data_IF_343586606754
#
_entry.id   IF_343586606754
#
_cell.length_a   1.000
_cell.length_b   1.000
_cell.length_c   1.000
_cell.angle_alpha   90.00
_cell.angle_beta   90.00
_cell.angle_gamma   90.00
#
_symmetry.space_group_name_H-M   'P 1'
#
loop_
_entity.id
_entity.type
_entity.pdbx_description
1 polymer ?
#
# COMPACT_ATOMS: atom_id res chain seq x y z
N UNK A 1 36.17 20.38 14.29
CA UNK A 1 35.79 21.60 13.40
C UNK A 1 34.67 22.14 13.00
N UNK A 2 34.57 23.06 14.04
CA UNK A 2 32.98 23.65 14.56
C UNK A 2 32.26 23.79 12.86
N UNK A 3 31.31 24.37 12.60
CA UNK A 3 30.45 24.71 11.76
C UNK A 3 30.90 26.03 11.12
N UNK A 4 31.06 26.85 12.13
CA UNK A 4 31.87 27.96 12.05
C UNK A 4 33.02 28.14 11.23
N UNK A 5 33.77 27.22 12.54
CA UNK A 5 35.71 27.09 12.23
C UNK A 5 35.52 27.09 10.53
N UNK A 6 34.23 25.76 9.68
CA UNK A 6 34.71 25.29 8.80
C UNK A 6 34.23 26.54 7.72
N UNK A 7 32.99 27.15 8.25
CA UNK A 7 32.80 28.71 7.12
C UNK A 7 33.74 29.28 6.88
N UNK A 8 34.64 29.65 7.98
CA UNK A 8 35.84 31.06 8.25
C UNK A 8 36.71 30.33 7.52
N UNK A 9 37.29 28.74 7.14
CA UNK A 9 38.03 28.33 6.75
C UNK A 9 38.25 28.06 4.88
N UNK A 10 36.82 28.12 4.65
CA UNK A 10 36.18 27.94 3.00
C UNK A 10 35.43 28.43 2.47
N UNK A 11 35.19 30.08 3.09
CA UNK A 11 34.74 31.24 2.23
C UNK A 11 33.25 30.82 2.11
N UNK A 12 33.22 29.72 2.75
CA UNK A 12 31.51 29.24 2.38
C UNK A 12 30.45 29.70 3.86
N UNK A 13 28.77 30.26 3.19
CA UNK A 13 28.18 30.33 4.67
C UNK A 13 28.03 29.53 5.74
N UNK A 14 27.89 29.74 6.85
CA UNK A 14 27.55 28.69 7.82
C UNK A 14 26.21 28.34 7.32
N UNK A 15 24.96 29.55 6.73
CA UNK A 15 23.99 28.82 6.47
C UNK A 15 24.47 28.12 5.64
N UNK A 16 24.70 28.10 4.08
CA UNK A 16 24.62 27.57 3.41
C UNK A 16 25.44 25.86 3.96
N UNK A 17 26.56 26.05 4.63
CA UNK A 17 26.74 24.58 4.92
C UNK A 17 25.78 23.71 5.99
N UNK A 18 25.54 24.58 6.66
CA UNK A 18 23.99 23.95 7.17
C UNK A 18 22.78 23.28 6.22
N UNK A 19 22.62 24.44 5.45
CA UNK A 19 21.99 23.62 4.44
C UNK A 19 22.11 22.45 3.53
N UNK A 20 23.37 22.54 3.46
CA UNK A 20 23.84 21.16 2.65
C UNK A 20 23.88 20.04 4.03
N UNK A 21 24.13 20.43 4.83
CA UNK A 21 24.10 19.56 5.90
C UNK A 21 22.67 18.97 6.71
N UNK A 22 22.17 19.69 6.09
CA UNK A 22 20.34 19.08 6.78
C UNK A 22 19.73 18.71 5.06
N UNK A 23 20.32 18.70 4.01
CA UNK A 23 19.97 18.14 2.45
C UNK A 23 18.95 18.55 2.45
N UNK A 24 19.02 20.13 2.79
CA UNK A 24 18.24 21.32 1.97
C UNK A 24 18.53 21.98 0.94
N UNK A 25 20.02 21.85 0.95
CA UNK A 25 20.69 22.06 -0.44
C UNK A 25 21.59 20.47 -1.04
N UNK A 26 21.24 19.89 -1.91
CA UNK A 26 21.42 18.65 -1.92
C UNK A 26 22.98 18.79 -3.37
N UNK A 27 22.81 19.93 -4.31
CA UNK A 27 23.46 20.16 -5.31
C UNK A 27 24.18 21.32 -5.62
N UNK A 28 25.29 21.34 -4.35
CA UNK A 28 26.50 22.52 -4.85
C UNK A 28 27.18 22.58 -5.86
N UNK A 29 27.65 24.39 -6.23
CA UNK A 29 28.59 24.08 -7.35
C UNK A 29 29.74 23.86 -7.32
N UNK A 30 30.43 23.39 -8.42
CA UNK A 30 31.50 22.51 -8.14
C UNK A 30 32.70 23.77 -7.36
N UNK A 31 32.65 25.03 -7.27
CA UNK A 31 33.81 25.67 -6.49
C UNK A 31 33.35 25.68 -5.42
N UNK A 32 32.29 25.00 -4.72
CA UNK A 32 31.71 25.18 -3.07
C UNK A 32 32.35 23.99 -2.62
N UNK A 33 31.95 23.15 -3.51
CA UNK A 33 32.91 21.77 -2.90
C UNK A 33 34.78 21.69 -3.18
N UNK A 34 35.04 22.31 -4.06
CA UNK A 34 36.75 23.06 -3.76
C UNK A 34 37.12 23.26 -2.79
N UNK A 35 36.37 24.21 -2.43
CA UNK A 35 36.38 24.98 -1.34
C UNK A 35 36.37 24.38 -0.03
N UNK A 36 35.38 23.56 0.44
CA UNK A 36 34.95 22.91 1.38
C UNK A 36 36.04 21.63 1.77
N UNK A 37 36.35 21.06 0.58
CA UNK A 37 37.60 19.75 0.59
C UNK A 37 38.91 20.36 0.93
N UNK A 38 39.22 21.49 0.36
CA UNK A 38 40.26 22.74 0.88
C UNK A 38 40.41 22.58 2.08
N UNK A 39 39.70 23.17 2.69
CA UNK A 39 39.18 23.59 3.98
C UNK A 39 39.25 22.48 4.90
N UNK A 40 38.61 21.14 4.65
CA UNK A 40 38.88 19.83 5.50
C UNK A 40 40.25 19.28 5.16
N UNK A 41 41.10 19.74 4.13
CA UNK A 41 42.26 18.87 3.86
C UNK A 41 42.01 17.79 3.26
N UNK A 42 40.85 17.56 2.52
CA UNK A 42 40.50 15.92 2.10
C UNK A 42 41.53 15.67 1.28
N UNK A 43 41.60 14.33 1.52
CA UNK A 43 42.65 14.30 0.36
C UNK A 43 42.14 13.49 -1.08
N UNK A 44 43.12 13.31 -1.66
CA UNK A 44 42.37 12.99 -3.26
C UNK A 44 41.52 11.94 -3.51
N UNK A 45 41.27 10.87 -2.84
CA UNK A 45 39.99 9.87 -2.80
C UNK A 45 38.56 10.34 -2.13
N UNK A 46 39.16 11.19 -0.89
CA UNK A 46 37.99 12.07 -0.55
C UNK A 46 37.07 13.05 -1.13
N UNK A 47 37.97 13.43 -2.06
CA UNK A 47 37.72 15.12 -2.72
C UNK A 47 36.83 13.77 -4.21
N UNK A 48 37.59 13.16 -4.85
CA UNK A 48 36.68 12.10 -5.71
C UNK A 48 35.40 11.94 -4.93
N UNK A 49 34.73 11.20 -3.94
CA UNK A 49 34.00 10.68 -3.47
C UNK A 49 32.94 12.22 -2.84
N UNK A 50 33.52 13.47 -2.46
CA UNK A 50 32.33 14.39 -2.29
C UNK A 50 31.84 14.87 -3.42
N UNK A 51 32.83 14.68 -4.86
CA UNK A 51 32.67 15.25 -5.99
C UNK A 51 31.41 14.70 -6.52
N UNK A 52 31.60 12.97 -6.76
CA UNK A 52 30.74 12.27 -6.62
C UNK A 52 29.51 12.35 -6.54
N UNK A 53 29.48 12.67 -4.96
CA UNK A 53 28.07 12.51 -4.38
C UNK A 53 27.62 13.63 -4.42
N UNK A 54 27.77 14.60 -4.72
CA UNK A 54 27.42 16.02 -4.97
C UNK A 54 26.95 15.92 -6.57
N UNK A 55 27.77 14.85 -7.65
CA UNK A 55 27.01 14.73 -9.13
C UNK A 55 26.29 14.04 -9.04
N UNK A 56 26.10 12.93 -8.02
CA UNK A 56 24.57 12.03 -8.26
C UNK A 56 23.92 12.65 -7.37
N UNK A 57 23.84 14.01 -6.74
CA UNK A 57 22.83 14.91 -5.99
C UNK A 57 22.30 15.35 -7.17
N UNK A 58 23.08 16.56 -7.80
CA UNK A 58 23.02 17.03 -9.53
C UNK A 58 22.16 16.42 -10.20
N UNK A 59 22.04 15.03 -10.55
CA UNK A 59 21.71 14.27 -11.76
C UNK A 59 20.15 14.05 -11.41
N UNK A 60 19.74 14.18 -10.55
CA UNK A 60 17.88 14.49 -10.30
C UNK A 60 17.48 13.37 -10.22
N UNK A 61 18.32 11.97 -10.57
CA UNK A 61 17.85 10.57 -10.61
C UNK A 61 18.55 10.30 -9.54
N UNK A 62 18.53 10.84 -8.14
CA UNK A 62 18.37 9.53 -6.75
C UNK A 62 17.58 8.50 -6.98
N UNK A 63 18.57 7.24 -7.48
CA UNK A 63 17.81 6.04 -7.52
C UNK A 63 16.73 5.49 -6.28
N UNK A 64 17.30 6.67 -4.82
CA UNK A 64 16.38 6.41 -3.97
C UNK A 64 15.12 6.88 -3.87
N UNK A 65 15.13 8.01 -4.32
CA UNK A 65 13.90 8.81 -4.31
C UNK A 65 12.26 8.17 -4.88
N UNK A 66 12.86 7.56 -5.46
CA UNK A 66 11.51 6.45 -6.44
C UNK A 66 11.35 5.06 -5.97
N UNK A 67 13.13 4.57 -5.44
CA UNK A 67 12.98 2.97 -4.92
C UNK A 67 11.47 2.76 -4.83
N UNK A 68 11.15 1.21 -4.66
CA UNK A 68 9.99 0.63 -4.07
C UNK A 68 10.53 0.17 -2.75
N UNK A 69 9.39 0.75 -1.60
CA UNK A 69 9.74 -0.09 0.12
C UNK A 69 10.42 -1.30 -0.24
N UNK A 70 10.82 -1.31 0.93
CA UNK A 70 11.18 -2.86 1.69
C UNK A 70 10.21 -3.74 1.30
N UNK A 71 10.53 -5.17 0.82
CA UNK A 71 9.38 -6.26 0.63
C UNK A 71 9.41 -6.77 2.51
N UNK A 72 8.00 -7.34 2.04
CA UNK A 72 7.63 -7.98 3.33
C UNK A 72 8.05 -9.02 3.70
N UNK A 73 8.51 -9.21 4.79
CA UNK A 73 9.62 -10.78 4.87
C UNK A 73 8.66 -11.74 5.16
N UNK A 74 7.31 -11.55 5.44
CA UNK A 74 6.35 -12.94 5.35
C UNK A 74 5.48 -13.14 4.29
N UNK A 75 5.79 -12.47 2.65
CA UNK A 75 4.98 -12.56 1.85
C UNK A 75 5.02 -13.85 1.66
N UNK A 76 3.53 -14.33 1.62
CA UNK A 76 3.34 -15.66 1.44
C UNK A 76 2.07 -15.77 0.07
N UNK A 77 1.90 -16.88 -0.62
CA UNK A 77 1.22 -17.26 -1.79
C UNK A 77 1.48 -16.93 -3.20
N UNK A 78 0.37 -16.42 -3.21
CA UNK A 78 0.19 -15.51 -4.83
C UNK A 78 0.91 -15.70 -5.99
N UNK A 79 1.19 -17.18 -6.67
CA UNK A 79 2.52 -17.75 -7.72
C UNK A 79 1.90 -17.48 -8.72
N UNK A 80 -0.07 -17.41 -8.86
CA UNK A 80 -0.07 -17.32 -10.36
C UNK A 80 0.21 -16.09 -10.41
N UNK A 81 -0.49 -15.16 -9.49
CA UNK A 81 -0.58 -13.65 -9.85
C UNK A 81 1.23 -13.02 -10.04
N UNK A 82 2.04 -13.63 -9.61
CA UNK A 82 3.32 -12.81 -9.77
C UNK A 82 3.53 -13.06 -11.46
N UNK A 83 3.32 -14.66 -11.58
CA UNK A 83 3.88 -15.35 -12.93
C UNK A 83 2.54 -14.01 -13.96
N UNK A 84 1.55 -13.79 -13.77
CA UNK A 84 0.54 -12.69 -14.48
C UNK A 84 1.79 -11.45 -14.57
N UNK A 85 2.42 -10.82 -13.23
CA UNK A 85 2.89 -9.68 -13.26
C UNK A 85 4.35 -9.60 -14.30
N UNK A 86 5.09 -10.78 -14.07
CA UNK A 86 6.21 -11.49 -14.70
C UNK A 86 5.98 -10.71 -16.72
N UNK A 87 5.00 -11.61 -17.17
CA UNK A 87 4.44 -11.97 -18.21
C UNK A 87 4.18 -9.94 -18.80
N UNK A 88 3.35 -9.38 -18.14
CA UNK A 88 2.38 -8.33 -18.07
C UNK A 88 2.96 -6.73 -17.88
N UNK A 89 3.24 -6.17 -18.89
CA UNK A 89 3.99 -4.56 -18.94
C UNK A 89 2.51 -3.83 -18.58
N UNK A 90 1.27 -3.50 -18.69
CA UNK A 90 0.25 -3.18 -18.08
C UNK A 90 -0.71 -4.12 -17.33
N UNK A 91 -0.34 -3.89 -16.15
CA UNK A 91 -1.33 -4.15 -14.85
C UNK A 91 -1.95 -3.35 -13.82
N UNK A 92 -3.37 -3.32 -14.08
CA UNK A 92 -4.05 -2.80 -12.71
C UNK A 92 -4.36 -4.01 -11.85
N UNK A 93 -3.85 -3.88 -10.98
CA UNK A 93 -3.95 -4.61 -9.18
C UNK A 93 -5.35 -4.15 -8.63
N UNK A 94 -5.88 -4.56 -8.61
CA UNK A 94 -7.38 -4.26 -7.80
C UNK A 94 -7.62 -4.90 -6.65
N UNK A 95 -8.68 -4.96 -5.37
CA UNK A 95 -9.23 -5.25 -4.81
C UNK A 95 -9.45 -4.48 -3.36
N UNK A 96 -9.42 -5.55 -2.26
CA UNK A 96 -10.50 -4.92 -1.38
C UNK A 96 -9.14 -4.24 -0.27
N UNK A 97 -9.82 -3.60 0.78
CA UNK A 97 -8.71 -3.33 1.73
C UNK A 97 -8.06 -3.87 2.47
N UNK A 98 -6.53 -3.98 2.06
CA UNK A 98 -5.63 -4.72 3.09
C UNK A 98 -5.40 -5.91 2.34
N UNK A 99 -5.98 -6.25 1.30
CA UNK A 99 -5.90 -7.89 0.58
C UNK A 99 -4.33 -7.79 0.12
N UNK A 100 -3.66 -6.57 0.39
CA UNK A 100 -1.78 -7.13 -0.37
C UNK A 100 -1.43 -6.72 -1.45
N UNK A 101 -2.11 -5.47 -2.31
CA UNK A 101 -2.28 -5.07 -3.36
C UNK A 101 -0.63 -4.62 -4.01
N UNK A 102 -0.18 -3.77 -2.92
CA UNK A 102 0.95 -2.98 -2.54
C UNK A 102 2.40 -3.86 -2.78
N UNK A 103 1.58 -5.05 -1.65
CA UNK A 103 2.74 -5.98 -0.87
C UNK A 103 3.12 -6.55 -2.33
N UNK A 104 2.05 -7.20 -3.34
CA UNK A 104 2.21 -8.32 -4.21
C UNK A 104 3.60 -7.10 -5.53
N UNK A 105 2.71 -5.73 -5.71
CA UNK A 105 3.53 -5.07 -6.81
C UNK A 105 5.02 -4.94 -6.10
N UNK A 106 5.28 -4.77 -4.84
CA UNK A 106 6.63 -4.50 -4.66
C UNK A 106 7.31 -5.95 -4.64
N UNK A 107 6.94 -6.82 -4.04
CA UNK A 107 7.38 -7.97 -4.33
C UNK A 107 7.73 -8.61 -5.52
N UNK A 108 6.90 -8.31 -6.51
CA UNK A 108 7.37 -8.86 -7.95
C UNK A 108 8.28 -8.28 -8.24
N UNK A 109 8.45 -6.80 -7.82
CA UNK A 109 9.28 -5.67 -8.44
C UNK A 109 10.43 -5.71 -7.80
N UNK A 110 10.83 -6.63 -6.71
CA UNK A 110 11.96 -6.75 -6.05
C UNK A 110 12.68 -7.06 -7.08
N UNK A 111 13.10 -8.42 -7.68
CA UNK A 111 13.86 -8.83 -8.96
C UNK A 111 13.84 -7.69 -10.32
N UNK A 112 13.67 -6.44 -10.47
CA UNK A 112 13.41 -5.82 -11.67
C UNK A 112 14.54 -4.61 -11.12
N UNK A 113 15.52 -4.87 -12.11
CA UNK A 113 16.68 -3.32 -11.38
C UNK A 113 16.33 -2.04 -11.82
N UNK A 114 15.53 -1.40 -12.44
CA UNK A 114 14.72 -0.81 -12.91
C UNK A 114 13.39 -0.27 -12.24
N UNK A 115 12.67 -1.05 -11.38
CA UNK A 115 11.32 -0.40 -10.62
C UNK A 115 11.42 0.65 -10.35
N UNK A 116 10.17 1.56 -10.17
CA UNK A 116 10.19 3.30 -9.43
C UNK A 116 9.17 2.78 -9.15
N UNK A 117 9.04 3.28 -7.18
CA UNK A 117 7.36 3.30 -6.80
C UNK A 117 6.75 4.93 -7.00
N UNK A 118 5.69 5.19 -6.85
CA UNK A 118 5.36 6.80 -6.91
C UNK A 118 3.36 6.71 -6.42
N UNK A 119 3.36 6.91 -4.79
CA UNK A 119 2.11 7.02 -4.71
C UNK A 119 1.53 7.91 -5.04
N UNK A 120 0.25 7.80 -5.90
CA UNK A 120 -0.60 8.52 -6.56
C UNK A 120 -1.35 9.79 -5.66
N UNK A 121 -1.29 9.71 -4.23
CA UNK A 121 -1.92 10.48 -3.41
C UNK A 121 -0.55 11.90 -3.12
N UNK A 122 0.39 11.85 -3.67
CA UNK A 122 1.53 12.85 -3.36
C UNK A 122 2.37 13.39 -4.58
N UNK A 123 1.51 14.66 -4.39
CA UNK A 123 2.41 15.63 -5.43
C UNK A 123 1.83 15.70 -6.79
N UNK A 124 2.13 15.92 -7.58
CA UNK A 124 2.23 16.19 -9.21
C UNK A 124 2.76 14.45 -9.75
N UNK A 125 2.01 14.49 -9.68
CA UNK A 125 2.15 12.72 -10.60
C UNK A 125 2.67 12.45 -12.24
N UNK A 126 2.23 13.60 -12.86
CA UNK A 126 2.23 13.69 -14.52
C UNK A 126 4.43 14.32 -14.08
N UNK A 127 4.34 15.35 -13.27
CA UNK A 127 5.82 15.84 -12.92
C UNK A 127 7.10 14.85 -12.69
N UNK A 128 6.26 13.85 -11.61
CA UNK A 128 6.91 13.15 -11.06
C UNK A 128 7.42 11.26 -12.65
N UNK A 129 6.32 11.24 -12.98
CA UNK A 129 6.42 10.62 -14.25
C UNK A 129 7.66 10.81 -14.92
N UNK A 130 7.70 11.94 -15.54
CA UNK A 130 8.44 12.87 -16.63
C UNK A 130 10.05 12.72 -15.82
N UNK A 131 9.97 12.36 -14.81
CA UNK A 131 11.41 12.23 -14.20
C UNK A 131 12.07 10.37 -14.15
N UNK A 132 10.86 9.62 -14.49
CA UNK A 132 11.63 8.36 -14.65
C UNK A 132 11.91 7.79 -16.88
N UNK A 133 12.77 7.16 -16.53
CA UNK A 133 13.30 6.40 -17.71
C UNK A 133 12.38 5.59 -18.10
N UNK A 134 12.16 5.66 -19.74
CA UNK A 134 10.85 5.22 -20.18
C UNK A 134 10.98 3.36 -20.41
N UNK A 135 12.18 2.92 -20.47
CA UNK A 135 12.43 1.50 -19.88
C UNK A 135 11.89 0.79 -18.89
N UNK A 136 12.12 1.42 -17.74
CA UNK A 136 11.77 1.48 -16.36
C UNK A 136 9.74 0.97 -16.08
N UNK A 137 10.04 -0.06 -15.20
CA UNK A 137 8.94 -0.63 -14.49
C UNK A 137 8.23 0.48 -13.64
N UNK A 138 7.24 0.75 -13.83
CA UNK A 138 6.95 2.36 -12.77
C UNK A 138 5.33 1.47 -11.97
N UNK A 139 5.37 1.39 -10.74
CA UNK A 139 4.56 1.15 -9.74
C UNK A 139 3.65 2.55 -9.15
N UNK A 140 2.55 2.46 -9.83
CA UNK A 140 1.54 3.12 -9.26
C UNK A 140 0.75 2.96 -8.28
N UNK A 141 0.99 3.47 -7.04
CA UNK A 141 0.46 3.05 -6.02
C UNK A 141 -0.84 3.58 -5.32
N UNK A 142 -1.89 3.10 -4.95
CA UNK A 142 -3.40 3.72 -4.60
C UNK A 142 -3.68 4.78 -5.74
N UNK A 143 -3.81 4.25 -6.55
CA UNK A 143 -4.56 4.84 -8.05
C UNK A 143 -6.06 5.45 -7.54
N UNK A 144 -7.03 6.39 -7.84
CA UNK A 144 -8.17 6.64 -7.48
C UNK A 144 -8.59 7.19 -8.75
N UNK A 145 -8.08 7.34 -10.23
CA UNK A 145 -8.37 7.61 -11.36
C UNK A 145 -7.19 7.05 -12.39
N UNK A 146 -7.39 6.99 -13.44
CA UNK A 146 -7.05 6.27 -14.47
C UNK A 146 -5.51 7.51 -14.93
N UNK A 147 -4.13 6.90 -14.46
CA UNK A 147 -3.53 7.81 -14.12
C UNK A 147 -3.13 8.80 -16.33
N UNK A 148 -2.80 10.09 -16.04
CA UNK A 148 -2.90 10.80 -17.44
C UNK A 148 -1.43 9.55 -18.58
N UNK A 149 -1.87 9.83 -19.36
CA UNK A 149 -1.60 9.00 -20.35
C UNK A 149 0.10 8.14 -20.37
N UNK A 150 -0.13 6.48 -20.17
CA UNK A 150 1.24 6.45 -20.13
C UNK A 150 2.09 6.05 -21.22
N UNK A 151 3.40 6.25 -21.56
CA UNK A 151 3.74 6.24 -23.12
C UNK A 151 3.67 4.77 -23.45
N UNK A 152 3.68 4.56 -24.57
CA UNK A 152 3.30 3.14 -25.03
C UNK A 152 4.55 2.14 -24.73
N UNK A 153 5.14 2.49 -24.39
CA UNK A 153 6.38 1.23 -24.06
C UNK A 153 6.88 1.46 -22.05
N UNK A 154 6.02 2.17 -21.93
CA UNK A 154 6.08 2.00 -20.26
C UNK A 154 5.61 0.68 -19.68
N UNK A 155 6.58 -0.39 -18.94
CA UNK A 155 6.12 -0.92 -18.02
C UNK A 155 5.49 -0.51 -16.75
N UNK A 156 3.83 -0.94 -16.23
CA UNK A 156 3.40 0.08 -15.18
C UNK A 156 2.83 -0.80 -14.67
N UNK A 157 2.29 -1.28 -13.21
CA UNK A 157 1.67 -1.75 -12.51
C UNK A 157 1.06 -0.70 -11.71
N UNK A 158 -0.24 -0.75 -11.90
CA UNK A 158 -0.88 0.13 -10.75
C UNK A 158 -2.01 -0.54 -9.93
N UNK A 159 -1.59 -0.14 -8.18
CA UNK A 159 -2.13 -0.46 -7.46
C UNK A 159 -3.66 0.52 -6.93
N UNK A 160 -5.14 -0.18 -6.88
CA UNK A 160 -5.97 0.45 -7.08
C UNK A 160 -6.96 0.01 -6.04
N UNK A 161 -7.95 0.86 -5.36
CA UNK A 161 -9.19 -0.27 -4.54
C UNK A 161 -10.27 -0.30 -5.60
N UNK A 162 -10.21 0.29 -6.40
CA UNK A 162 -11.36 0.14 -7.88
C UNK A 162 -10.56 -0.49 -8.98
N UNK A 163 -11.35 -0.73 -9.52
CA UNK A 163 -10.94 -1.41 -10.98
C UNK A 163 -11.33 0.04 -11.83
N UNK A 164 -9.73 0.28 -12.73
CA UNK A 164 -9.68 1.53 -13.45
C UNK A 164 -9.29 1.53 -14.68
N UNK A 165 -10.60 1.94 -15.67
CA UNK A 165 -10.30 1.76 -16.93
C UNK A 165 -9.15 2.17 -17.71
N UNK A 166 -7.50 1.22 -17.89
CA UNK A 166 -6.75 2.05 -18.44
C UNK A 166 -6.52 1.17 -19.66
N UNK A 167 -6.02 1.27 -20.85
CA UNK A 167 -6.31 0.71 -22.16
C UNK A 167 -5.03 0.15 -22.27
N UNK A 168 -5.37 -1.13 -23.16
CA UNK A 168 -4.16 -2.48 -22.81
C UNK A 168 -3.70 -2.99 -21.86
N UNK A 169 -4.07 -2.31 -20.91
CA UNK A 169 -3.93 -3.36 -18.90
C UNK A 169 -4.69 -4.74 -18.88
N UNK A 170 -3.56 -5.37 -18.29
CA UNK A 170 -4.23 -6.66 -17.57
C UNK A 170 -5.08 -6.31 -16.22
N UNK A 171 -6.31 -6.86 -16.23
CA UNK A 171 -6.75 -6.47 -14.91
C UNK A 171 -6.98 -7.64 -13.42
N UNK A 172 -6.01 -7.54 -12.93
CA UNK A 172 -5.95 -8.48 -11.68
C UNK A 172 -6.42 -8.09 -10.35
N UNK A 173 -7.70 -8.58 -10.50
CA UNK A 173 -8.30 -8.73 -8.95
C UNK A 173 -8.17 -9.70 -7.76
N UNK A 174 -7.14 -8.91 -6.77
CA UNK A 174 -6.34 -9.43 -5.68
C UNK A 174 -7.61 -10.44 -4.78
N UNK A 175 -8.09 -11.45 -4.39
CA UNK A 175 -8.82 -11.35 -3.89
C UNK A 175 -8.80 -12.14 -2.14
N UNK A 176 -8.96 -12.44 -1.20
CA UNK A 176 -8.17 -13.07 -0.12
C UNK A 176 -7.55 -14.07 -0.57
N UNK A 177 -6.28 -14.81 0.75
CA UNK A 177 -5.67 -15.47 0.70
C UNK A 177 -6.84 -16.82 0.46
N UNK A 178 -6.20 -18.12 -0.52
CA UNK A 178 -6.86 -19.21 0.15
C UNK A 178 -6.64 -19.78 1.44
N UNK A 179 -7.28 -20.55 1.96
CA UNK A 179 -6.99 -20.93 3.73
C UNK A 179 -5.98 -21.75 3.29
N UNK A 180 -5.22 -22.59 2.81
CA UNK A 180 -3.82 -23.34 3.01
C UNK A 180 -2.82 -21.87 3.08
N UNK A 181 -3.23 -20.85 2.06
CA UNK A 181 -1.97 -19.90 1.98
C UNK A 181 -2.07 -18.58 3.15
N UNK A 182 -2.82 -18.77 3.96
CA UNK A 182 -3.42 -18.39 4.86
C UNK A 182 -2.95 -18.84 6.00
N UNK A 183 -2.90 -20.41 6.61
CA UNK A 183 -2.27 -20.64 7.58
C UNK A 183 -0.75 -20.57 7.25
N UNK A 184 -0.21 -20.90 6.37
CA UNK A 184 1.42 -20.84 5.99
C UNK A 184 1.78 -19.25 6.16
N UNK A 185 1.06 -17.97 6.13
CA UNK A 185 1.64 -16.69 6.23
C UNK A 185 1.50 -17.26 7.75
N UNK A 186 0.41 -17.17 8.83
CA UNK A 186 0.66 -17.15 9.78
C UNK A 186 1.58 -18.29 10.82
N UNK A 187 1.87 -19.47 9.92
CA UNK A 187 2.92 -20.09 10.15
C UNK A 187 4.61 -19.32 10.02
N UNK A 188 4.73 -18.31 8.97
CA UNK A 188 5.85 -17.79 8.35
C UNK A 188 6.38 -17.14 9.87
N UNK A 189 5.30 -15.94 10.34
CA UNK A 189 4.97 -15.35 11.12
C UNK A 189 5.28 -15.39 12.75
N UNK A 190 4.61 -16.78 12.71
CA UNK A 190 4.93 -17.23 14.58
C UNK A 190 6.32 -18.45 14.33
N UNK A 191 6.48 -19.05 13.07
CA UNK A 191 7.89 -20.04 12.91
C UNK A 191 7.32 -21.13 13.19
N UNK A 192 6.12 -21.68 13.60
CA UNK A 192 5.77 -22.77 13.96
C UNK A 192 4.51 -22.79 13.66
N UNK A 193 3.65 -24.12 12.56
CA UNK A 193 2.41 -24.39 12.83
C UNK A 193 1.79 -24.57 13.54
N UNK A 194 0.17 -24.17 13.18
CA UNK A 194 -0.91 -24.38 14.51
C UNK A 194 -2.36 -24.57 13.85
N UNK A 195 -2.45 -25.66 14.65
CA UNK A 195 -3.96 -26.17 13.29
C UNK A 195 -4.97 -24.67 14.08
N UNK A 196 -5.05 -24.44 15.11
CA UNK A 196 -5.85 -23.20 15.55
C UNK A 196 -5.47 -22.12 14.32
N UNK A 197 -5.07 -21.82 13.79
CA UNK A 197 -4.59 -21.27 12.60
C UNK A 197 -5.38 -20.65 11.30
N UNK A 198 -6.44 -22.01 11.29
CA UNK A 198 -7.57 -21.71 10.42
C UNK A 198 -8.58 -21.36 10.60
N UNK A 199 -9.10 -21.40 11.91
CA UNK A 199 -9.84 -20.46 12.92
C UNK A 199 -9.42 -19.02 13.07
N UNK A 200 -8.45 -18.60 13.44
CA UNK A 200 -8.18 -16.92 13.50
C UNK A 200 -8.01 -16.91 12.15
N UNK A 201 -7.74 -17.50 10.92
CA UNK A 201 -7.95 -16.81 9.27
C UNK A 201 -8.83 -16.89 8.87
N UNK A 202 -9.86 -17.85 9.11
CA UNK A 202 -11.51 -17.17 9.16
C UNK A 202 -11.42 -16.22 10.01
N UNK A 203 -11.69 -16.12 10.68
CA UNK A 203 -12.00 -14.97 11.90
C UNK A 203 -11.71 -13.16 10.91
N UNK A 204 -10.18 -13.66 10.17
CA UNK A 204 -9.59 -12.67 10.02
C UNK A 204 -10.15 -12.61 8.37
N UNK A 205 -11.00 -12.83 7.74
CA UNK A 205 -10.94 -12.80 6.51
C UNK A 205 -10.85 -13.45 5.40
N UNK A 206 -9.17 -14.77 5.80
CA UNK A 206 -8.21 -14.81 5.13
C UNK A 206 -7.41 -13.12 4.49
N UNK A 207 -7.75 -12.43 4.76
CA UNK A 207 -6.94 -10.93 4.68
C UNK A 207 -5.41 -11.01 4.95
N UNK A 208 -4.30 -11.04 3.94
CA UNK A 208 -3.34 -10.62 4.66
C UNK A 208 -3.21 -9.67 5.68
N UNK A 209 -3.18 -8.42 5.84
CA UNK A 209 -3.23 -7.51 6.85
C UNK A 209 -3.71 -7.89 7.97
N UNK A 210 -4.59 -8.51 8.12
CA UNK A 210 -5.46 -9.01 9.43
C UNK A 210 -4.83 -10.03 9.85
N UNK A 211 -4.34 -10.57 9.04
CA UNK A 211 -3.38 -12.11 9.51
C UNK A 211 -1.93 -11.57 10.03
N UNK A 212 -1.60 -10.82 9.35
CA UNK A 212 -0.24 -10.25 9.68
C UNK A 212 -0.05 -9.66 11.32
N UNK A 213 -1.62 -8.88 11.79
CA UNK A 213 -1.64 -8.12 12.95
C UNK A 213 -2.02 -9.20 13.59
N UNK A 214 -2.77 -10.35 13.20
CA UNK A 214 -2.82 -11.60 14.28
C UNK A 214 -1.41 -12.06 14.88
N UNK A 215 -0.48 -12.52 13.31
CA UNK A 215 0.84 -13.11 13.85
C UNK A 215 1.50 -12.40 14.72
N UNK A 216 1.59 -11.54 14.30
CA UNK A 216 2.47 -10.48 14.83
C UNK A 216 2.20 -10.32 16.48
N UNK A 217 0.60 -10.77 16.60
CA UNK A 217 0.58 -10.19 18.58
C UNK A 217 0.90 -11.60 19.13
N UNK A 218 1.35 -12.64 18.19
CA UNK A 218 1.35 -13.82 18.87
C UNK A 218 2.93 -13.90 19.09
N UNK A 219 3.52 -13.65 18.03
CA UNK A 219 5.12 -13.39 18.10
C UNK A 219 5.72 -12.32 18.80
N UNK A 220 4.71 -11.62 18.84
CA UNK A 220 5.29 -10.51 20.36
C UNK A 220 5.10 -10.53 21.72
N UNK A 221 4.52 -11.84 22.22
CA UNK A 221 3.91 -12.13 23.25
C UNK A 221 4.48 -13.36 23.36
N UNK A 222 5.39 -13.65 24.58
CA UNK A 222 5.40 -14.52 25.20
C UNK A 222 3.68 -15.07 25.79
N UNK A 223 3.86 -16.26 25.78
CA UNK A 223 2.46 -17.05 26.61
C UNK A 223 1.14 -16.75 25.54
N UNK A 224 1.31 -16.26 24.59
CA UNK A 224 -0.01 -16.04 23.77
C UNK A 224 0.07 -17.11 22.56
N UNK A 225 -1.17 -18.22 22.36
CA UNK A 225 -1.06 -18.99 21.71
C UNK A 225 -2.12 -18.93 20.73
N UNK A 226 -2.16 -19.23 19.76
CA UNK A 226 -3.36 -19.31 18.21
C UNK A 226 -4.63 -19.77 18.87
N UNK A 227 -4.69 -20.50 19.47
CA UNK A 227 -6.29 -20.56 20.24
C UNK A 227 -6.60 -19.55 21.17
N UNK A 228 -5.79 -19.09 22.18
CA UNK A 228 -6.01 -17.98 23.35
C UNK A 228 -6.78 -16.76 22.25
N UNK A 229 -6.00 -16.61 20.99
CA UNK A 229 -6.38 -15.55 19.74
C UNK A 229 -7.45 -16.02 18.94
N UNK A 230 -7.85 -16.82 18.57
CA UNK A 230 -9.08 -17.48 18.10
C UNK A 230 -10.37 -16.92 19.17
N UNK A 231 -10.29 -17.33 20.18
CA UNK A 231 -11.26 -17.14 21.25
C UNK A 231 -11.41 -15.88 21.30
N UNK A 232 -10.35 -14.66 21.24
CA UNK A 232 -10.78 -13.03 21.38
C UNK A 232 -11.16 -13.18 20.25
N UNK A 233 -10.48 -13.46 19.10
CA UNK A 233 -11.42 -12.93 17.24
C UNK A 233 -12.33 -13.17 17.75
N UNK A 234 -13.23 -14.87 18.13
CA UNK A 234 -14.23 -15.45 18.28
C UNK A 234 -15.73 -13.95 18.72
N UNK A 235 -15.02 -13.04 19.65
CA UNK A 235 -15.74 -11.53 20.22
C UNK A 235 -15.54 -10.70 19.05
N UNK A 236 -16.97 -10.35 18.88
CA UNK A 236 -17.42 -9.45 17.46
C UNK A 236 -17.10 -8.28 17.89
N UNK A 237 -17.40 -7.90 18.94
CA UNK A 237 -17.51 -6.66 19.61
C UNK A 237 -15.70 -6.45 19.71
N UNK A 238 -15.07 -7.06 19.98
CA UNK A 238 -13.73 -6.55 20.51
C UNK A 238 -12.55 -7.08 18.99
N UNK A 239 -12.95 -7.78 17.98
CA UNK A 239 -12.34 -8.22 17.10
C UNK A 239 -11.48 -7.37 15.99
N UNK A 240 -12.06 -5.81 16.40
CA UNK A 240 -11.22 -4.98 15.55
C UNK A 240 -10.17 -4.50 16.31
N UNK A 241 -10.57 -4.12 17.46
CA UNK A 241 -9.62 -3.77 18.45
C UNK A 241 -8.69 -4.31 18.81
N UNK A 242 -8.86 -5.77 18.82
CA UNK A 242 -7.46 -7.03 18.49
C UNK A 242 -6.85 -6.96 17.44
N UNK A 243 -7.28 -6.82 16.25
CA UNK A 243 -6.73 -6.52 14.83
C UNK A 243 -5.88 -5.17 15.00
N UNK A 244 -5.50 -4.65 15.57
CA UNK A 244 -4.07 -3.74 15.72
C UNK A 244 -3.24 -4.64 16.30
N UNK A 245 -1.57 -3.89 15.85
CA UNK A 245 -0.47 -4.30 16.31
C UNK A 245 0.63 -3.26 16.05
N UNK A 246 1.07 -2.27 16.66
CA UNK A 246 2.03 -1.39 16.37
C UNK A 246 1.23 -0.09 15.55
N UNK A 247 1.55 -0.03 14.12
CA UNK A 247 1.37 0.85 13.18
C UNK A 247 0.44 -0.11 12.24
N UNK A 248 -0.19 -1.12 12.28
CA UNK A 248 -0.97 -1.85 11.61
C UNK A 248 -2.36 -1.99 12.52
N UNK A 249 -3.37 -1.21 11.51
CA UNK A 249 -4.70 -1.74 11.91
C UNK A 249 -5.71 -1.98 10.88
N UNK A 250 -6.47 -2.60 10.92
CA UNK A 250 -7.16 -2.72 10.15
C UNK A 250 -8.39 -1.41 10.15
N UNK A 251 -8.73 -1.49 11.40
CA UNK A 251 -10.05 -0.12 11.44
C UNK A 251 -9.36 1.01 10.39
N UNK A 252 -7.94 1.07 11.05
CA UNK A 252 -7.16 2.56 9.74
C UNK A 252 -7.71 2.83 8.75
N UNK A 253 -7.45 1.28 8.01
CA UNK A 253 -7.36 1.00 6.76
C UNK A 253 -8.57 1.00 6.36
N UNK A 254 -9.77 0.49 7.30
CA UNK A 254 -11.10 0.62 6.45
C UNK A 254 -11.44 1.59 6.32
N UNK A 255 -11.22 2.69 7.93
CA UNK A 255 -11.98 4.09 7.53
C UNK A 255 -10.89 4.77 6.56
N UNK A 256 -10.16 4.59 5.86
CA UNK A 256 -9.32 4.96 4.82
C UNK A 256 -10.34 5.07 3.28
N UNK A 257 -10.80 3.50 3.17
CA UNK A 257 -11.84 2.90 1.97
C UNK A 257 -13.18 3.49 2.04
N UNK A 258 -14.16 3.65 3.43
CA UNK A 258 -15.31 4.49 3.85
C UNK A 258 -15.01 6.29 3.22
N UNK A 259 -13.71 6.22 3.63
CA UNK A 259 -13.73 7.99 3.94
C UNK A 259 -13.67 8.57 2.17
N UNK A 260 -13.53 7.04 1.26
CA UNK A 260 -13.41 8.19 -0.36
C UNK A 260 -15.21 7.78 -0.65
N UNK A 261 -15.43 7.18 0.21
CA UNK A 261 -17.23 6.74 -1.04
C UNK A 261 -18.54 7.93 -0.14
N UNK A 262 -19.05 7.48 -1.90
CA UNK A 262 -20.66 8.58 -1.18
C UNK A 262 -21.29 8.79 -0.24
N UNK A 263 -21.83 9.73 0.16
CA UNK A 263 -22.79 9.51 1.16
C UNK A 263 -24.43 8.49 0.95
N UNK A 264 -24.57 8.47 -0.04
CA UNK A 264 -25.13 7.34 -0.15
C UNK A 264 -25.01 5.87 -0.13
N UNK A 265 -23.51 5.97 -0.36
CA UNK A 265 -22.93 4.45 -0.49
C UNK A 265 -22.64 3.96 1.38
N UNK A 266 -22.35 5.43 2.03
CA UNK A 266 -21.83 5.19 3.41
C UNK A 266 -22.80 4.89 3.99
N UNK A 267 -24.11 5.15 3.60
CA UNK A 267 -25.71 5.10 4.30
C UNK A 267 -26.19 3.73 3.62
N UNK A 268 -25.80 2.78 2.69
CA UNK A 268 -26.21 1.64 2.31
C UNK A 268 -25.25 0.89 3.20
N UNK A 269 -23.93 0.84 2.85
CA UNK A 269 -23.02 0.34 4.03
C UNK A 269 -23.59 -0.18 5.43
N UNK A 270 -24.30 1.16 6.29
CA UNK A 270 -24.87 1.27 7.26
C UNK A 270 -25.70 0.22 7.49
N UNK A 271 -26.92 0.81 6.84
CA UNK A 271 -27.89 -0.31 7.02
C UNK A 271 -27.73 -2.05 6.42
N UNK A 272 -26.53 -2.24 5.46
CA UNK A 272 -26.95 -3.59 5.13
C UNK A 272 -25.91 -4.52 5.71
N UNK A 273 -25.14 -3.74 7.12
CA UNK A 273 -23.99 -4.14 7.39
C UNK A 273 -24.54 -5.61 8.78
N UNK A 274 -25.80 -5.81 8.93
CA UNK A 274 -26.95 -6.19 9.79
C UNK A 274 -27.71 -7.68 8.87
N UNK A 275 -27.59 -7.57 7.86
CA UNK A 275 -27.95 -8.41 6.60
C UNK A 275 -26.89 -9.53 5.78
N UNK A 276 -27.57 -10.64 6.11
CA UNK A 276 -26.68 -11.65 5.58
C UNK A 276 -26.06 -11.38 3.84
N UNK A 277 -27.70 -10.70 3.35
CA UNK A 277 -27.21 -10.45 1.61
C UNK A 277 -28.37 -9.60 1.69
N UNK A 278 -28.56 -8.58 0.79
CA UNK A 278 -29.30 -7.81 -0.39
C UNK A 278 -29.56 -7.14 -1.31
N UNK A 279 -30.48 -6.95 -1.68
CA UNK A 279 -31.29 -6.52 -3.24
C UNK A 279 -30.87 -5.29 -4.16
N UNK A 280 -30.86 -4.73 -5.28
CA UNK A 280 -30.97 -3.53 -5.29
C UNK A 280 -32.56 -2.63 -4.82
N UNK A 281 -33.43 -3.55 -4.88
CA UNK A 281 -34.77 -3.09 -3.78
C UNK A 281 -34.30 -2.74 -2.55
N UNK A 282 -33.73 -3.35 -1.67
CA UNK A 282 -33.36 -3.22 -0.51
C UNK A 282 -32.41 -1.75 -0.53
N UNK A 283 -31.31 -1.31 -1.07
CA UNK A 283 -30.87 -0.33 -1.58
C UNK A 283 -31.18 0.83 -1.87
N UNK A 284 -32.77 0.46 -2.44
CA UNK A 284 -33.47 1.51 -2.79
C UNK A 284 -33.84 1.98 -1.51
N UNK A 285 -34.64 0.95 -1.22
CA UNK A 285 -35.50 1.05 0.40
C UNK A 285 -34.89 2.14 1.05
N UNK A 286 -33.44 1.98 1.38
CA UNK A 286 -32.67 2.08 2.71
C UNK A 286 -31.94 3.57 2.26
N UNK A 287 -31.38 3.65 0.96
CA UNK A 287 -31.40 5.24 0.54
C UNK A 287 -32.41 6.15 0.24
N UNK A 288 -33.15 5.52 0.39
CA UNK A 288 -34.54 6.78 -0.01
C UNK A 288 -34.18 7.48 -1.71
N UNK A 289 -33.39 6.22 -2.31
CA UNK A 289 -33.29 6.95 -3.94
C UNK A 289 -34.01 6.05 -4.99
N UNK A 290 -34.09 6.27 -6.04
CA UNK A 290 -34.98 5.52 -7.24
C UNK A 290 -34.00 4.39 -7.32
N UNK A 291 -34.26 3.28 -8.11
CA UNK A 291 -33.88 1.95 -8.14
C UNK A 291 -32.58 2.32 -8.75
N UNK A 292 -32.38 3.03 -10.12
CA UNK A 292 -31.48 3.36 -10.95
C UNK A 292 -30.20 4.12 -9.85
N UNK A 293 -30.64 5.38 -9.09
CA UNK A 293 -29.65 5.69 -8.86
C UNK A 293 -28.98 4.82 -7.26
N UNK A 294 -29.85 3.56 -7.25
CA UNK A 294 -29.44 2.96 -5.68
C UNK A 294 -28.70 1.70 -6.79
N UNK A 295 -28.55 1.19 -7.87
CA UNK A 295 -27.98 0.39 -8.67
C UNK A 295 -26.56 1.08 -8.95
N UNK A 296 -26.30 2.32 -9.12
CA UNK A 296 -25.27 3.18 -8.89
C UNK A 296 -24.24 3.37 -7.81
N UNK A 297 -24.92 3.38 -6.70
CA UNK A 297 -24.49 3.13 -5.26
C UNK A 297 -24.04 1.61 -4.78
N UNK A 298 -24.60 0.56 -5.81
CA UNK A 298 -24.16 -0.72 -5.57
C UNK A 298 -22.84 -0.69 -6.34
N UNK A 299 -23.32 -0.25 -7.46
CA UNK A 299 -21.52 -0.47 -8.71
C UNK A 299 -20.88 0.26 -8.11
N UNK A 300 -20.61 1.65 -7.37
CA UNK A 300 -19.25 2.41 -6.22
C UNK A 300 -19.31 1.13 -5.33
N UNK A 301 -20.37 0.38 -4.77
CA UNK A 301 -19.43 -0.41 -3.54
C UNK A 301 -18.70 -1.53 -3.97
N UNK A 302 -19.29 -2.16 -5.35
CA UNK A 302 -18.58 -3.10 -5.84
C UNK A 302 -16.96 -2.73 -6.66
N UNK A 303 -16.92 -1.26 -7.38
CA UNK A 303 -15.75 -0.98 -7.67
C UNK A 303 -14.94 -0.64 -6.55
N UNK A 304 -15.88 -0.28 -5.14
CA UNK A 304 -14.55 -0.34 -3.95
C UNK A 304 -14.22 -1.59 -3.47
N UNK A 305 -14.64 -2.44 -4.16
CA UNK A 305 -14.58 -4.08 -3.60
C UNK A 305 -14.95 -4.34 -1.87
N UNK A 306 -16.02 -3.76 -1.79
CA UNK A 306 -16.58 -3.59 -0.51
C UNK A 306 -17.63 -4.85 0.02
N UNK A 307 -18.50 -5.03 -0.80
CA UNK A 307 -19.58 -6.01 -1.60
C UNK A 307 -19.19 -6.84 -2.81
N UNK A 308 -19.65 -8.15 -2.54
CA UNK A 308 -19.63 -9.20 -3.81
C UNK A 308 -21.10 -9.93 -4.00
N UNK A 309 -21.00 -10.77 -5.58
CA UNK A 309 -22.40 -11.30 -5.69
C UNK A 309 -22.54 -12.48 -3.98
N UNK A 310 -24.00 -12.72 -4.48
CA UNK A 310 -24.25 -13.30 -3.11
C UNK A 310 -24.52 -14.78 -3.56
N UNK A 311 -24.65 -15.12 -4.46
CA UNK A 311 -24.77 -16.19 -5.20
C UNK A 311 -26.24 -16.90 -6.05
N UNK A 312 -27.09 -16.26 -5.28
CA UNK A 312 -28.42 -15.87 -6.03
C UNK A 312 -28.90 -14.88 -6.88
N UNK A 313 -30.22 -14.59 -7.62
CA UNK A 313 -30.12 -13.34 -8.44
C UNK A 313 -30.13 -12.25 -8.23
N UNK A 314 -29.72 -11.48 -8.81
CA UNK A 314 -28.88 -9.75 -8.23
C UNK A 314 -29.18 -9.90 -7.02
N UNK A 315 -28.63 -10.72 -6.03
CA UNK A 315 -28.39 -10.36 -4.29
C UNK A 315 -26.80 -10.18 -4.18
N UNK A 316 -26.59 -9.15 -3.16
CA UNK A 316 -25.07 -8.80 -2.99
C UNK A 316 -24.26 -8.87 -1.53
N UNK A 317 -23.21 -9.48 -0.97
CA UNK A 317 -23.34 -9.35 0.39
C UNK A 317 -22.01 -8.32 0.96
N UNK A 318 -21.90 -7.74 1.85
CA UNK A 318 -20.86 -7.16 2.81
C UNK A 318 -19.46 -7.67 2.70
N UNK A 319 -18.49 -7.19 2.43
CA UNK A 319 -17.42 -8.33 2.92
C UNK A 319 -17.29 -8.38 4.76
N UNK A 320 -16.73 -9.50 5.17
CA UNK A 320 -16.46 -9.90 6.70
C UNK A 320 -15.93 -8.89 7.48
N UNK A 321 -14.91 -8.29 6.78
CA UNK A 321 -14.00 -6.92 7.39
C UNK A 321 -15.09 -5.38 7.32
N UNK A 322 -15.14 -4.96 6.31
CA UNK A 322 -16.13 -3.81 6.27
C UNK A 322 -17.33 -4.08 7.31
N UNK A 323 -18.09 -5.25 7.26
CA UNK A 323 -19.12 -5.56 8.05
C UNK A 323 -19.06 -5.61 9.28
N UNK A 324 -17.53 -6.29 9.74
CA UNK A 324 -17.38 -5.61 11.31
C UNK A 324 -17.12 -4.09 11.53
N UNK A 325 -16.27 -3.56 10.78
CA UNK A 325 -16.17 -2.26 11.05
C UNK A 325 -17.44 -1.12 11.07
N UNK A 326 -18.46 -1.98 9.92
CA UNK A 326 -19.57 -0.92 11.00
C UNK A 326 -20.50 -1.51 12.30
N UNK A 327 -20.64 -2.81 12.15
CA UNK A 327 -21.02 -2.83 13.62
C UNK A 327 -20.65 -2.62 14.24
N UNK A 328 -19.18 -2.50 14.53
CA UNK A 328 -18.41 -2.77 16.38
C UNK A 328 -16.86 -1.52 16.15
N UNK A 329 -16.67 -1.16 14.79
CA UNK A 329 -16.24 -0.15 14.83
C UNK A 329 -16.50 1.32 15.62
N UNK A 330 -14.89 1.73 16.50
CA UNK A 330 -15.58 3.12 17.19
C UNK A 330 -15.54 3.94 16.48
N UNK A 331 -16.53 5.04 16.75
CA UNK A 331 -17.61 6.18 15.65
C UNK A 331 -16.91 7.32 15.96
#
# INVERSE_FOLDING_TARGET
MTLRDLADASGVSARAISDMERGHSTAPQQRTLDALAAALTLSPFDRAALTEAAAAAKSGLSRTAYAPPRDVPDFTGRAAELALLSTSRRVVIHGQPGVGKTALAVHAAAAVPQAHFLDCRAGDLRARLQKIPAAALVILDNATAAPVPLPPATAVWITSRRRLPVDGATHLHLKPLPPPESAALLTAITGTPDPAATEVAAYCGHVPLALRIAGNRIAGRPGWTMTHLAARLADEPRRLATLTAGDLSVEATLAQAFAALSAPARALCQAIAKLPDFTPGIAATVTGLPESEANDVIAELIDHDLIHPAGEAESYRLHPLPRMNILFGVR
#
